data_IF_332474667144
#
_entry.id   IF_332474667144
#
_cell.length_a   1.000
_cell.length_b   1.000
_cell.length_c   1.000
_cell.angle_alpha   90.00
_cell.angle_beta   90.00
_cell.angle_gamma   90.00
#
_symmetry.space_group_name_H-M   'P 1'
#
loop_
_entity.id
_entity.type
_entity.pdbx_description
1 polymer ?
#
# COMPACT_ATOMS: atom_id res chain seq x y z
N UNK A 1 -21.74 -9.98 -18.96
CA UNK A 1 -21.29 -10.77 -18.78
C UNK A 1 -19.95 -10.44 -17.32
N UNK A 2 -19.94 -9.46 -16.72
CA UNK A 2 -19.36 -8.76 -16.05
C UNK A 2 -19.90 -8.89 -14.79
N UNK A 3 -20.67 -8.63 -14.23
CA UNK A 3 -21.57 -8.21 -12.81
C UNK A 3 -21.39 -9.94 -12.17
N UNK A 4 -21.94 -11.13 -12.98
CA UNK A 4 -22.23 -12.21 -12.07
C UNK A 4 -20.49 -12.69 -12.09
N UNK A 5 -19.57 -12.45 -12.65
CA UNK A 5 -17.71 -13.17 -12.53
C UNK A 5 -17.53 -12.05 -11.08
N UNK A 6 -17.91 -11.19 -11.30
CA UNK A 6 -17.24 -10.06 -10.24
C UNK A 6 -17.53 -10.84 -8.52
N UNK A 7 -19.36 -10.96 -8.57
CA UNK A 7 -19.57 -11.37 -7.14
C UNK A 7 -18.85 -12.98 -6.76
N UNK A 8 -18.59 -13.61 -7.74
CA UNK A 8 -18.25 -15.12 -8.00
C UNK A 8 -16.58 -14.65 -7.26
N UNK A 9 -16.04 -14.20 -7.95
CA UNK A 9 -14.35 -13.84 -7.23
C UNK A 9 -14.75 -12.78 -6.16
N UNK A 10 -15.53 -12.25 -5.39
CA UNK A 10 -15.60 -11.70 -4.14
C UNK A 10 -15.56 -12.49 -3.42
N UNK A 11 -17.07 -13.32 -3.71
CA UNK A 11 -17.20 -14.86 -2.38
C UNK A 11 -16.14 -15.77 -2.39
N UNK A 12 -15.14 -15.97 -3.38
CA UNK A 12 -14.15 -16.89 -3.35
C UNK A 12 -12.74 -16.31 -3.12
N UNK A 13 -12.69 -15.37 -3.31
CA UNK A 13 -11.35 -15.02 -2.82
C UNK A 13 -11.10 -13.68 -1.76
N UNK A 14 -12.06 -13.31 -1.05
CA UNK A 14 -12.24 -12.34 -0.09
C UNK A 14 -11.59 -13.51 1.19
N UNK A 15 -10.64 -12.79 2.02
CA UNK A 15 -9.75 -13.79 3.22
C UNK A 15 -8.87 -15.16 2.43
N UNK A 16 -8.95 -15.21 1.34
CA UNK A 16 -7.89 -16.12 0.44
C UNK A 16 -6.73 -15.99 1.37
N UNK A 17 -5.95 -17.25 1.88
CA UNK A 17 -4.55 -16.75 2.24
C UNK A 17 -3.51 -16.47 0.35
N UNK A 18 -2.70 -15.35 0.40
CA UNK A 18 -1.56 -15.22 -0.62
C UNK A 18 -0.56 -14.82 -0.09
N UNK A 19 0.32 -15.61 -0.04
CA UNK A 19 1.64 -15.80 0.87
C UNK A 19 1.76 -15.36 2.22
N UNK A 20 0.62 -16.08 2.81
CA UNK A 20 0.76 -15.95 4.07
C UNK A 20 -0.19 -14.82 4.91
N UNK A 21 -0.91 -13.83 4.00
CA UNK A 21 -1.29 -12.87 4.27
C UNK A 21 -2.96 -13.11 3.92
N UNK A 22 -4.29 -13.16 4.28
CA UNK A 22 -5.11 -12.43 4.16
C UNK A 22 -5.58 -11.32 3.27
N UNK A 23 -6.01 -11.58 1.92
CA UNK A 23 -6.70 -10.97 0.88
C UNK A 23 -7.72 -10.48 1.13
N UNK A 24 -8.02 -9.09 0.62
CA UNK A 24 -9.27 -7.68 1.11
C UNK A 24 -9.80 -7.83 -0.30
N UNK A 25 -11.28 -8.36 -1.12
CA UNK A 25 -11.74 -8.17 -2.39
C UNK A 25 -12.17 -7.43 -2.21
N UNK A 26 -12.51 -6.46 -3.19
CA UNK A 26 -13.99 -4.83 -2.55
C UNK A 26 -13.74 -4.65 -4.40
N UNK A 27 -14.84 -4.29 -4.55
CA UNK A 27 -15.61 -3.43 -5.99
C UNK A 27 -14.66 -2.09 -6.25
N UNK A 28 -14.05 -2.24 -7.43
CA UNK A 28 -13.09 -1.19 -7.35
C UNK A 28 -13.60 0.26 -7.66
N UNK A 29 -13.59 1.01 -6.99
CA UNK A 29 -14.00 2.27 -7.25
C UNK A 29 -13.02 3.33 -7.81
N UNK A 30 -13.45 4.31 -8.50
CA UNK A 30 -12.52 5.32 -8.70
C UNK A 30 -11.69 5.85 -8.04
N UNK A 31 -10.25 5.55 -8.59
CA UNK A 31 -9.13 6.33 -7.15
C UNK A 31 -9.16 8.02 -7.33
N UNK A 32 -9.48 8.78 -5.86
CA UNK A 32 -9.59 10.01 -5.82
C UNK A 32 -8.12 10.34 -6.09
N UNK A 33 -8.31 11.97 -7.07
CA UNK A 33 -6.92 12.49 -7.07
C UNK A 33 -6.32 13.10 -6.30
N UNK A 34 -5.47 12.42 -5.38
CA UNK A 34 -5.09 12.45 -4.31
C UNK A 34 -3.31 13.69 -5.16
N UNK A 35 -3.37 14.49 -5.16
CA UNK A 35 -1.85 15.21 -5.45
C UNK A 35 -0.71 14.50 -5.10
N UNK A 36 -0.59 13.78 -6.28
CA UNK A 36 1.30 13.47 -5.63
C UNK A 36 1.93 14.29 -4.68
N UNK A 37 2.77 13.38 -3.78
CA UNK A 37 3.84 14.40 -2.79
C UNK A 37 4.63 14.42 -3.76
N UNK A 38 4.56 16.05 -4.28
CA UNK A 38 6.18 16.52 -4.96
C UNK A 38 7.19 16.48 -4.26
N UNK A 39 7.79 15.61 -5.11
CA UNK A 39 9.11 14.63 -4.48
C UNK A 39 9.33 13.08 -4.71
N UNK A 40 9.38 13.10 -6.41
CA UNK A 40 10.16 11.83 -6.34
C UNK A 40 11.53 12.21 -5.95
N UNK A 41 12.01 10.75 -5.96
CA UNK A 41 13.45 10.80 -5.35
C UNK A 41 13.95 9.98 -4.26
N UNK A 42 14.51 8.50 -4.39
CA UNK A 42 16.05 8.40 -3.89
C UNK A 42 15.54 8.00 -2.05
N UNK A 43 16.17 6.37 -2.33
CA UNK A 43 16.75 5.73 -0.90
C UNK A 43 17.36 5.97 -0.36
N UNK A 44 18.30 6.10 0.72
CA UNK A 44 19.39 5.93 0.86
C UNK A 44 20.36 7.44 1.28
N UNK A 45 20.71 7.61 2.20
CA UNK A 45 22.11 8.69 2.58
C UNK A 45 22.24 8.85 4.49
N UNK A 46 23.22 7.77 4.49
CA UNK A 46 23.76 8.08 5.77
C UNK A 46 23.97 9.29 6.19
N UNK A 47 24.41 9.80 6.93
CA UNK A 47 25.37 10.98 7.77
C UNK A 47 24.55 11.93 8.26
N UNK A 48 24.73 12.54 9.66
CA UNK A 48 25.21 13.96 10.10
C UNK A 48 23.82 14.11 10.97
N UNK A 49 23.28 13.49 11.94
CA UNK A 49 22.63 14.18 12.74
C UNK A 49 23.30 13.65 14.21
N UNK A 50 24.49 14.27 14.59
CA UNK A 50 24.74 14.86 16.24
C UNK A 50 24.43 13.90 17.14
N UNK A 51 25.91 13.14 17.32
CA UNK A 51 25.85 12.48 18.57
C UNK A 51 26.94 13.97 19.43
N UNK A 52 26.91 15.12 18.83
CA UNK A 52 27.33 15.98 19.50
C UNK A 52 26.70 17.05 20.59
N UNK A 53 25.88 16.36 20.55
CA UNK A 53 24.92 17.03 21.92
C UNK A 53 24.75 16.47 23.37
N UNK A 54 25.28 15.44 23.79
CA UNK A 54 25.51 14.87 25.27
C UNK A 54 26.73 14.63 25.29
N UNK A 55 27.63 15.94 25.99
CA UNK A 55 28.77 15.82 26.88
C UNK A 55 28.48 17.58 27.74
N UNK A 56 27.34 17.07 28.84
CA UNK A 56 27.58 17.76 29.75
C UNK A 56 27.05 17.61 31.21
#
# INVERSE_FOLDING_TARGET
NDNAQASAALSGLNGHELNGRPLTVNEARPREERPRPYGGGGGGGGGRRSFANNRR
#
